data_IF_786162698795
#
_entry.id   IF_786162698795
#
_cell.length_a   1.000
_cell.length_b   1.000
_cell.length_c   1.000
_cell.angle_alpha   90.00
_cell.angle_beta   90.00
_cell.angle_gamma   90.00
#
_symmetry.space_group_name_H-M   'P 1'
#
loop_
_entity.id
_entity.type
_entity.pdbx_description
1 polymer ?
#
# COMPACT_ATOMS: atom_id res chain seq x y z
N UNK A 1 16.79 -15.71 -3.43
CA UNK A 1 16.33 -15.93 -4.52
C UNK A 1 16.10 -16.97 -4.84
N UNK A 2 15.00 -17.03 -5.93
CA UNK A 2 14.70 -18.18 -6.71
C UNK A 2 14.18 -18.03 -8.06
N UNK A 3 13.42 -19.20 -8.15
CA UNK A 3 12.28 -19.51 -9.34
C UNK A 3 11.11 -19.81 -9.27
N UNK A 4 10.29 -19.00 -10.23
CA UNK A 4 8.73 -19.30 -10.49
C UNK A 4 8.52 -18.93 -11.72
N UNK A 5 7.02 -18.98 -11.79
CA UNK A 5 6.14 -18.85 -12.81
C UNK A 5 6.68 -20.21 -13.93
N UNK A 6 7.63 -21.19 -14.19
CA UNK A 6 7.48 -22.15 -15.13
C UNK A 6 6.89 -23.42 -15.07
N UNK A 7 7.40 -24.36 -15.20
CA UNK A 7 6.40 -25.61 -15.56
C UNK A 7 7.02 -26.99 -14.78
N UNK A 8 8.51 -26.81 -14.74
CA UNK A 8 9.64 -27.70 -14.00
C UNK A 8 9.54 -27.73 -12.94
N UNK A 9 9.51 -28.86 -11.82
CA UNK A 9 9.60 -29.22 -11.01
C UNK A 9 10.83 -28.81 -10.16
N UNK A 10 11.19 -28.54 -9.16
CA UNK A 10 12.77 -28.46 -8.93
C UNK A 10 13.71 -27.75 -9.75
N UNK A 11 13.82 -27.15 -10.54
CA UNK A 11 14.70 -26.91 -11.48
C UNK A 11 15.61 -26.34 -10.62
N UNK A 12 17.10 -26.60 -11.49
CA UNK A 12 18.56 -26.03 -10.87
C UNK A 12 18.53 -25.24 -11.59
N UNK A 13 19.83 -24.00 -11.09
CA UNK A 13 20.02 -22.49 -12.02
C UNK A 13 20.59 -23.02 -13.27
N UNK A 14 21.27 -24.78 -13.68
CA UNK A 14 21.56 -24.34 -14.85
C UNK A 14 20.39 -25.18 -16.08
N UNK A 15 19.35 -25.14 -15.35
CA UNK A 15 18.38 -25.86 -15.83
C UNK A 15 17.39 -24.93 -16.48
N UNK A 16 17.75 -23.60 -15.48
CA UNK A 16 16.40 -22.10 -15.48
C UNK A 16 17.28 -21.07 -16.58
N UNK A 17 19.13 -20.92 -16.18
CA UNK A 17 19.86 -20.12 -16.90
C UNK A 17 19.90 -21.17 -18.44
N UNK A 18 19.31 -22.07 -18.97
CA UNK A 18 19.24 -22.55 -20.27
C UNK A 18 17.89 -21.72 -20.98
N UNK A 19 16.90 -21.65 -20.34
CA UNK A 19 15.52 -21.08 -20.86
C UNK A 19 14.64 -22.06 -21.05
N UNK A 20 14.99 -23.03 -21.02
CA UNK A 20 13.85 -24.39 -21.35
C UNK A 20 12.79 -24.77 -19.92
N UNK A 21 12.85 -23.90 -19.10
CA UNK A 21 12.04 -24.43 -17.72
C UNK A 21 10.73 -23.83 -17.75
N UNK A 22 10.65 -22.78 -18.93
CA UNK A 22 9.74 -21.83 -18.19
C UNK A 22 9.59 -20.78 -17.33
N UNK A 23 10.72 -20.77 -16.54
CA UNK A 23 10.86 -19.79 -14.94
C UNK A 23 11.46 -18.87 -15.10
N UNK A 24 11.32 -17.79 -14.41
CA UNK A 24 11.57 -16.34 -14.40
C UNK A 24 13.04 -16.52 -12.95
N UNK A 25 13.75 -16.05 -12.92
CA UNK A 25 14.71 -15.46 -12.30
C UNK A 25 14.13 -14.35 -11.38
N UNK A 26 13.51 -14.82 -9.77
CA UNK A 26 12.63 -14.00 -9.17
C UNK A 26 13.44 -13.85 -7.36
N UNK A 27 13.18 -12.81 -6.96
CA UNK A 27 12.82 -12.91 -5.17
C UNK A 27 11.70 -12.54 -4.60
N UNK A 28 11.74 -13.73 -3.98
CA UNK A 28 10.57 -13.02 -2.63
C UNK A 28 11.07 -12.27 -2.11
N UNK A 29 9.82 -11.27 -1.33
CA UNK A 29 9.86 -9.91 -0.77
C UNK A 29 9.39 -10.26 0.36
N UNK A 30 9.53 -10.61 1.21
CA UNK A 30 8.58 -10.22 2.70
C UNK A 30 8.77 -8.90 3.28
N UNK A 31 7.85 -8.46 3.90
CA UNK A 31 7.76 -6.94 4.03
C UNK A 31 6.67 -6.89 5.06
N UNK A 32 6.68 -6.09 5.90
CA UNK A 32 6.07 -5.73 6.84
C UNK A 32 5.23 -4.03 6.55
N UNK A 33 4.02 -4.29 6.07
CA UNK A 33 2.74 -3.18 5.70
C UNK A 33 2.73 -2.15 6.22
N UNK A 34 3.38 -1.92 7.54
CA UNK A 34 3.63 -0.72 8.67
C UNK A 34 4.72 0.22 8.35
N UNK A 35 6.13 -0.32 7.96
CA UNK A 35 6.97 0.06 7.25
C UNK A 35 7.51 0.43 6.05
N UNK A 36 6.40 -0.42 5.20
CA UNK A 36 7.01 -0.43 3.38
C UNK A 36 5.41 -1.21 3.23
N UNK A 37 4.75 0.28 2.59
CA UNK A 37 3.35 -0.85 1.87
C UNK A 37 3.75 -1.67 0.50
N UNK A 38 2.92 -2.01 -0.44
CA UNK A 38 3.07 -2.73 -1.84
C UNK A 38 3.28 -1.73 -2.81
N UNK A 39 2.47 -0.43 -2.93
CA UNK A 39 2.83 0.45 -3.77
C UNK A 39 4.13 0.99 -3.58
N UNK A 40 4.63 1.53 -2.66
CA UNK A 40 5.90 1.49 -2.44
C UNK A 40 7.28 0.34 -2.86
N UNK A 41 6.77 -0.55 -2.83
CA UNK A 41 7.65 -1.92 -3.08
C UNK A 41 7.60 -1.64 -5.14
N UNK A 42 6.48 -2.00 -5.67
CA UNK A 42 5.96 -1.56 -6.79
C UNK A 42 6.95 0.03 -7.46
N UNK A 43 6.80 0.71 -6.76
CA UNK A 43 7.85 1.84 -7.56
C UNK A 43 8.99 1.76 -6.88
N UNK A 44 9.52 1.10 -6.17
CA UNK A 44 10.91 0.71 -5.67
C UNK A 44 11.30 -0.13 -7.18
N UNK A 45 10.44 -1.28 -7.29
CA UNK A 45 10.47 -2.05 -8.24
C UNK A 45 10.89 -1.72 -10.09
N UNK A 46 9.61 -0.65 -10.23
CA UNK A 46 9.95 0.32 -11.62
C UNK A 46 11.25 0.91 -11.16
N UNK A 47 12.19 1.35 -10.40
CA UNK A 47 13.24 1.92 -10.66
C UNK A 47 14.39 1.62 -10.65
N UNK A 48 14.29 -0.28 -10.44
CA UNK A 48 15.45 -0.65 -10.33
C UNK A 48 15.18 -1.87 -11.81
N UNK A 49 14.03 -1.61 -12.87
CA UNK A 49 14.40 -2.42 -13.59
C UNK A 49 14.44 -1.49 -15.33
N UNK A 50 14.56 -2.17 -16.57
CA UNK A 50 14.12 -1.57 -17.59
C UNK A 50 12.51 -2.51 -18.08
N UNK A 51 11.36 -1.24 -17.84
CA UNK A 51 10.36 -1.88 -18.00
C UNK A 51 9.72 -2.23 -19.41
N UNK A 52 10.79 -1.81 -20.46
CA UNK A 52 9.92 -2.07 -21.70
C UNK A 52 11.01 -2.80 -22.92
N UNK A 53 11.71 -3.42 -21.72
CA UNK A 53 12.78 -4.90 -22.46
C UNK A 53 12.12 -6.15 -21.99
N UNK A 54 11.39 -6.33 -23.85
CA UNK A 54 10.75 -8.09 -23.66
C UNK A 54 11.63 -9.49 -23.80
N UNK A 55 13.36 -9.27 -23.68
CA UNK A 55 14.28 -9.89 -24.09
C UNK A 55 15.23 -10.01 -22.72
N UNK A 56 14.79 -9.91 -22.19
CA UNK A 56 15.54 -10.16 -20.40
C UNK A 56 15.91 -8.73 -19.81
N UNK A 57 16.95 -8.17 -19.14
CA UNK A 57 17.29 -7.33 -18.58
C UNK A 57 18.65 -6.78 -18.70
N UNK A 58 18.81 -5.80 -19.09
CA UNK A 58 20.42 -5.33 -19.70
C UNK A 58 21.03 -6.34 -20.56
N UNK A 59 21.69 -6.37 -19.89
CA UNK A 59 22.98 -7.61 -20.80
C UNK A 59 22.58 -9.22 -20.39
N UNK A 60 21.90 -8.97 -19.30
CA UNK A 60 21.22 -11.11 -19.16
C UNK A 60 19.87 -10.79 -20.29
N UNK A 61 20.34 -12.05 -20.71
CA UNK A 61 19.11 -12.32 -22.01
C UNK A 61 18.46 -13.78 -21.91
N UNK A 62 17.49 -14.03 -22.66
CA UNK A 62 16.74 -14.70 -22.03
C UNK A 62 15.17 -14.65 -21.35
N UNK A 63 14.15 -15.26 -21.61
CA UNK A 63 13.34 -15.14 -21.34
C UNK A 63 12.97 -15.88 -19.42
N UNK A 64 13.81 -16.37 -19.09
CA UNK A 64 14.69 -16.48 -17.49
C UNK A 64 14.18 -15.11 -16.91
N UNK A 65 15.48 -14.28 -17.61
CA UNK A 65 15.52 -13.04 -17.15
C UNK A 65 14.21 -11.22 -17.84
N UNK A 66 13.53 -11.83 -18.31
CA UNK A 66 12.53 -11.20 -18.09
C UNK A 66 11.76 -10.43 -17.12
N UNK A 67 11.31 -8.87 -17.15
CA UNK A 67 10.47 -8.84 -15.60
C UNK A 67 9.32 -8.87 -15.72
N UNK A 68 8.49 -9.36 -14.46
CA UNK A 68 7.23 -9.46 -14.44
C UNK A 68 7.19 -9.68 -12.48
N UNK A 69 5.95 -9.05 -12.35
CA UNK A 69 5.43 -9.15 -11.32
C UNK A 69 4.50 -10.46 -10.82
N UNK A 70 4.75 -10.87 -9.62
CA UNK A 70 3.98 -12.63 -9.41
C UNK A 70 2.87 -11.61 -8.04
N UNK A 71 1.49 -11.64 -8.01
CA UNK A 71 0.57 -10.89 -7.75
C UNK A 71 0.03 -12.28 -6.61
N UNK A 72 0.22 -12.13 -5.30
CA UNK A 72 -0.20 -13.37 -4.62
C UNK A 72 -2.55 -13.12 -4.14
N UNK A 73 -2.43 -12.19 -4.49
CA UNK A 73 -4.04 -12.27 -4.49
C UNK A 73 -4.45 -11.13 -5.43
N UNK A 74 -5.70 -10.62 -5.14
CA UNK A 74 -6.41 -9.58 -6.19
C UNK A 74 -5.96 -8.34 -5.98
N UNK A 75 -5.79 -8.05 -4.43
CA UNK A 75 -5.56 -6.54 -4.29
C UNK A 75 -4.03 -6.36 -4.79
N UNK A 76 -2.91 -7.09 -4.94
CA UNK A 76 -1.70 -6.95 -5.53
C UNK A 76 -2.02 -6.36 -6.80
N UNK A 77 -2.54 -7.62 -7.67
CA UNK A 77 -3.02 -7.75 -8.54
C UNK A 77 -2.98 -6.19 -9.29
N UNK A 78 -4.73 -5.97 -8.88
CA UNK A 78 -4.95 -4.71 -8.99
C UNK A 78 -4.05 -3.26 -8.77
N UNK A 79 -3.25 -3.32 -7.40
CA UNK A 79 -2.47 -2.48 -7.85
C UNK A 79 -1.31 -2.24 -8.52
N UNK A 80 -0.48 -3.98 -8.95
CA UNK A 80 0.08 -4.11 -9.80
C UNK A 80 0.09 -3.18 -11.48
N UNK A 81 -1.12 -3.97 -11.75
CA UNK A 81 -2.07 -3.33 -12.67
C UNK A 81 -2.19 -1.44 -12.66
N UNK A 82 -2.83 -1.22 -11.76
CA UNK A 82 -3.11 0.73 -11.75
C UNK A 82 -1.45 0.99 -11.88
N UNK A 83 -0.17 0.52 -10.91
CA UNK A 83 1.26 1.28 -10.88
C UNK A 83 1.47 1.09 -12.51
N UNK A 84 1.68 -0.04 -13.39
CA UNK A 84 1.88 -0.49 -14.91
C UNK A 84 1.04 0.99 -15.62
N UNK A 85 -0.27 0.76 -15.63
CA UNK A 85 -0.57 2.13 -16.69
C UNK A 85 -0.64 3.46 -15.57
N UNK A 86 0.20 3.75 -14.49
CA UNK A 86 0.67 5.06 -13.89
C UNK A 86 1.64 4.84 -14.77
N UNK A 87 2.68 4.07 -14.82
CA UNK A 87 3.90 4.14 -15.33
C UNK A 87 4.18 4.82 -16.99
N UNK A 88 2.75 3.49 -17.23
CA UNK A 88 2.38 4.13 -19.08
C UNK A 88 1.65 5.53 -19.46
N UNK A 89 1.04 5.60 -18.80
CA UNK A 89 0.58 7.78 -18.61
C UNK A 89 1.65 8.50 -18.57
N UNK A 90 2.86 8.28 -17.61
CA UNK A 90 3.72 9.20 -16.84
C UNK A 90 4.51 9.54 -18.74
N UNK A 91 4.28 8.55 -19.65
CA UNK A 91 5.29 8.63 -20.98
C UNK A 91 6.94 8.90 -20.78
N UNK A 92 7.45 8.33 -19.62
CA UNK A 92 8.58 8.85 -19.06
C UNK A 92 9.45 6.86 -20.49
N UNK A 93 9.01 6.40 -20.63
CA UNK A 93 9.11 5.67 -21.93
C UNK A 93 8.60 5.48 -23.23
N UNK A 94 9.22 5.68 -23.97
CA UNK A 94 8.93 5.57 -25.36
C UNK A 94 8.13 4.52 -26.27
N UNK A 95 8.60 3.31 -25.36
CA UNK A 95 7.86 2.06 -25.63
C UNK A 95 7.13 1.43 -24.49
N UNK A 96 6.86 0.25 -25.23
CA UNK A 96 5.19 -0.13 -24.06
C UNK A 96 5.81 -1.32 -23.38
N UNK A 97 5.17 -0.77 -21.96
CA UNK A 97 5.56 -1.69 -20.79
C UNK A 97 5.38 -3.33 -20.73
N UNK A 98 6.58 -3.84 -20.97
CA UNK A 98 7.06 -5.39 -21.51
C UNK A 98 6.65 -6.13 -19.97
N UNK A 99 6.63 -5.50 -19.08
CA UNK A 99 6.61 -6.50 -17.43
C UNK A 99 5.56 -6.73 -17.38
N UNK A 100 5.22 -8.51 -17.34
CA UNK A 100 4.10 -9.12 -16.70
C UNK A 100 3.82 -9.02 -15.45
N UNK A 101 2.19 -9.28 -15.32
CA UNK A 101 1.71 -9.27 -14.18
C UNK A 101 1.41 -10.81 -14.27
N UNK A 102 1.61 -11.59 -13.12
CA UNK A 102 1.43 -13.05 -13.78
C UNK A 102 0.76 -13.46 -12.10
N UNK A 103 -0.38 -14.31 -11.78
CA UNK A 103 -0.63 -14.96 -11.09
C UNK A 103 0.41 -15.59 -10.24
N UNK A 104 0.84 -15.55 -8.66
CA UNK A 104 1.90 -16.68 -8.35
C UNK A 104 1.64 -18.19 -8.49
N UNK A 105 1.93 -19.14 -8.65
CA UNK A 105 1.76 -20.30 -8.55
C UNK A 105 2.31 -20.77 -7.30
N UNK A 106 4.28 -21.49 -8.15
CA UNK A 106 4.88 -21.98 -6.54
C UNK A 106 6.27 -21.05 -6.74
N UNK A 107 7.09 -21.10 -5.73
CA UNK A 107 8.65 -20.50 -5.76
C UNK A 107 9.67 -21.52 -5.17
N UNK A 108 10.67 -21.71 -6.06
CA UNK A 108 11.40 -22.56 -5.94
C UNK A 108 12.50 -21.73 -5.53
N UNK A 109 12.84 -22.32 -4.15
CA UNK A 109 14.59 -21.31 -3.37
C UNK A 109 15.73 -22.25 -4.68
N UNK A 110 16.31 -20.93 -4.94
CA UNK A 110 18.00 -21.07 -5.75
C UNK A 110 19.11 -21.22 -4.36
N UNK A 111 20.01 -21.66 -5.19
CA UNK A 111 21.19 -22.69 -4.31
C UNK A 111 21.25 -21.48 -3.17
N UNK A 112 21.91 -22.56 -2.41
CA UNK A 112 23.18 -21.51 -1.34
C UNK A 112 24.00 -20.41 -1.69
N UNK A 113 24.54 -20.79 -2.83
CA UNK A 113 25.56 -19.94 -3.53
C UNK A 113 24.80 -18.77 -3.78
N UNK A 114 23.29 -18.36 -4.25
CA UNK A 114 22.43 -17.48 -5.02
C UNK A 114 22.31 -16.81 -3.77
N UNK A 115 22.21 -17.14 -2.65
CA UNK A 115 21.40 -16.66 -1.51
C UNK A 115 22.19 -15.59 -1.07
N UNK A 116 21.98 -14.11 -0.62
CA UNK A 116 22.61 -13.20 -0.52
C UNK A 116 23.97 -12.50 -1.18
N UNK A 117 24.01 -13.10 -2.37
CA UNK A 117 25.38 -12.81 -3.22
C UNK A 117 26.17 -11.43 -3.22
N UNK A 118 24.62 -10.49 -3.52
CA UNK A 118 25.36 -9.08 -3.41
C UNK A 118 25.84 -8.90 -2.18
N UNK A 119 25.54 -9.65 -1.11
CA UNK A 119 26.69 -9.44 0.41
C UNK A 119 27.61 -10.50 0.02
N UNK A 120 27.48 -11.65 -0.13
CA UNK A 120 28.47 -12.57 -0.18
C UNK A 120 29.83 -12.51 -1.30
N UNK A 121 29.24 -11.69 -2.41
CA UNK A 121 30.43 -11.45 -3.37
C UNK A 121 30.21 -9.52 -3.53
N UNK A 122 30.36 -8.86 -2.88
CA UNK A 122 30.00 -7.52 -2.90
C UNK A 122 30.69 -6.75 -4.19
N UNK A 123 31.95 -6.72 -4.43
CA UNK A 123 32.53 -6.74 -5.24
C UNK A 123 32.25 -6.80 -6.53
N UNK A 124 32.59 -8.14 -6.73
CA UNK A 124 32.28 -8.85 -7.72
C UNK A 124 30.73 -8.29 -8.39
N UNK A 125 30.01 -8.39 -7.48
CA UNK A 125 28.32 -8.05 -7.88
C UNK A 125 28.76 -6.37 -8.31
N UNK A 126 29.44 -5.61 -7.53
CA UNK A 126 28.89 -4.19 -8.00
C UNK A 126 30.01 -4.15 -9.38
N UNK A 127 30.77 -4.59 -9.76
CA UNK A 127 31.53 -4.78 -11.10
C UNK A 127 30.72 -5.33 -12.01
N UNK A 128 29.77 -6.39 -12.14
CA UNK A 128 28.87 -7.03 -12.85
C UNK A 128 27.39 -5.96 -12.95
N UNK A 129 27.22 -5.45 -12.42
CA UNK A 129 25.79 -4.15 -11.90
C UNK A 129 26.62 -2.78 -12.68
N UNK A 130 28.01 -2.25 -12.67
CA UNK A 130 28.22 -1.19 -13.74
C UNK A 130 28.56 -1.16 -14.69
N UNK A 131 29.41 -2.93 -15.05
CA UNK A 131 29.47 -3.22 -16.92
C UNK A 131 28.19 -3.87 -16.85
N UNK A 132 26.77 -3.89 -16.81
CA UNK A 132 26.02 -4.26 -17.04
C UNK A 132 24.72 -3.12 -18.47
N UNK A 133 25.40 -2.23 -17.90
CA UNK A 133 24.81 -1.18 -18.22
C UNK A 133 23.19 -0.46 -17.35
N UNK A 134 22.94 -1.25 -16.45
CA UNK A 134 22.14 -1.05 -15.56
C UNK A 134 21.89 0.42 -14.94
N UNK A 135 22.82 0.73 -14.05
CA UNK A 135 23.12 2.11 -13.34
C UNK A 135 23.20 3.07 -14.36
N UNK A 136 23.43 2.80 -15.63
CA UNK A 136 23.49 4.41 -16.51
C UNK A 136 22.18 4.00 -17.06
N UNK A 137 21.95 3.28 -17.02
CA UNK A 137 19.85 3.41 -17.43
C UNK A 137 18.94 3.94 -16.39
N UNK A 138 19.40 3.70 -15.00
CA UNK A 138 18.74 3.97 -13.92
C UNK A 138 18.94 5.56 -13.67
N UNK A 139 20.38 5.82 -13.42
CA UNK A 139 20.90 7.46 -13.73
C UNK A 139 20.46 8.62 -14.84
N UNK A 140 20.39 7.66 -16.23
CA UNK A 140 19.59 8.45 -16.93
C UNK A 140 17.90 9.17 -16.88
N UNK A 141 17.10 7.81 -16.59
CA UNK A 141 15.72 7.52 -16.37
C UNK A 141 15.26 7.64 -15.23
N UNK A 142 16.18 7.90 -14.13
CA UNK A 142 15.26 8.04 -12.61
C UNK A 142 16.45 9.07 -12.29
N UNK A 143 17.31 9.27 -12.32
CA UNK A 143 18.67 10.42 -11.48
C UNK A 143 17.92 10.68 -10.00
N UNK A 144 17.74 11.84 -9.73
CA UNK A 144 17.93 12.13 -8.32
C UNK A 144 16.33 11.54 -7.75
N UNK A 145 15.58 10.61 -8.51
CA UNK A 145 14.35 10.57 -8.29
C UNK A 145 14.79 8.94 -7.69
N UNK A 146 16.00 8.18 -7.63
CA UNK A 146 16.51 6.80 -7.14
C UNK A 146 16.67 7.38 -5.50
N UNK A 147 17.28 8.73 -5.39
CA UNK A 147 18.22 8.95 -3.97
C UNK A 147 16.69 9.30 -3.05
N UNK A 148 15.56 9.72 -3.85
CA UNK A 148 14.33 9.94 -3.18
C UNK A 148 14.05 8.65 -2.80
N UNK A 149 13.70 7.87 -1.50
CA UNK A 149 12.65 7.07 -1.00
C UNK A 149 11.53 7.04 -1.59
N UNK A 150 10.40 6.59 -1.79
CA UNK A 150 9.22 6.24 -2.32
C UNK A 150 8.26 6.95 -0.82
N UNK A 151 8.93 7.82 0.26
CA UNK A 151 8.69 8.37 1.14
C UNK A 151 8.47 9.29 0.81
N UNK A 152 6.93 9.58 0.41
CA UNK A 152 6.26 10.81 0.77
C UNK A 152 5.62 11.39 -0.88
N UNK A 153 5.03 11.06 -1.74
CA UNK A 153 4.08 12.59 -2.18
C UNK A 153 2.69 12.52 -1.56
N UNK A 154 2.63 11.86 -0.12
CA UNK A 154 1.38 12.15 0.38
C UNK A 154 1.80 13.56 1.17
N UNK A 155 0.40 14.32 1.17
CA UNK A 155 0.28 15.82 2.15
C UNK A 155 0.66 15.07 3.55
N UNK A 156 2.03 15.51 4.05
CA UNK A 156 2.18 15.46 5.25
C UNK A 156 1.04 16.00 6.39
N UNK A 157 0.33 15.13 6.99
CA UNK A 157 -0.08 15.47 8.17
C UNK A 157 0.18 15.09 9.50
N UNK A 158 -0.03 16.16 10.41
CA UNK A 158 0.87 16.11 11.50
C UNK A 158 -0.79 16.61 12.96
N UNK A 159 -0.40 16.47 13.79
CA UNK A 159 -1.40 16.79 15.51
C UNK A 159 -0.60 17.99 15.95
N UNK A 160 -2.01 18.80 15.66
CA UNK A 160 -1.57 20.28 16.03
C UNK A 160 -1.11 20.20 17.80
N UNK A 161 -0.60 21.09 18.00
CA UNK A 161 -0.06 21.39 19.33
C UNK A 161 -1.71 21.49 20.39
N UNK A 162 -1.83 20.96 21.70
CA UNK A 162 -2.54 20.88 23.08
C UNK A 162 -3.45 21.78 22.46
N UNK A 163 -3.03 23.30 23.01
CA UNK A 163 -3.51 24.63 23.18
C UNK A 163 -4.08 24.57 21.89
N UNK A 164 -3.92 24.52 20.56
CA UNK A 164 -4.58 24.41 18.95
C UNK A 164 -5.67 23.69 19.09
N UNK A 165 -5.72 22.49 19.44
CA UNK A 165 -6.84 21.38 19.80
C UNK A 165 -7.97 21.77 20.52
N UNK A 166 -7.85 22.28 21.89
CA UNK A 166 -8.81 22.58 22.83
C UNK A 166 -9.39 23.91 21.84
N UNK A 167 -9.18 25.03 21.25
CA UNK A 167 -9.26 26.06 20.70
C UNK A 167 -10.33 25.84 19.33
N UNK A 168 -9.84 24.54 18.53
CA UNK A 168 -10.52 23.68 17.39
C UNK A 168 -11.75 23.04 17.51
N UNK A 169 -11.26 21.83 18.40
CA UNK A 169 -12.45 20.72 18.74
C UNK A 169 -13.32 21.22 19.76
N UNK A 170 -14.33 21.03 19.70
CA UNK A 170 -15.32 20.72 20.85
C UNK A 170 -15.16 19.81 21.42
N UNK A 171 -15.59 20.03 23.05
CA UNK A 171 -15.61 19.16 23.83
C UNK A 171 -15.74 18.01 23.87
N UNK A 172 -16.77 17.41 23.17
CA UNK A 172 -17.27 16.15 22.62
C UNK A 172 -15.74 15.38 21.92
N UNK A 173 -15.45 16.08 20.86
CA UNK A 173 -14.37 15.59 19.67
C UNK A 173 -13.11 15.32 20.76
N UNK A 174 -12.48 16.44 21.47
CA UNK A 174 -11.47 16.37 22.30
C UNK A 174 -11.58 15.46 23.64
N UNK A 175 -12.19 14.95 24.02
CA UNK A 175 -12.49 13.93 24.62
C UNK A 175 -12.66 12.45 24.12
N UNK A 176 -13.40 12.17 23.17
CA UNK A 176 -13.06 11.35 21.94
C UNK A 176 -11.53 10.89 21.82
N UNK A 177 -11.14 12.20 20.87
CA UNK A 177 -10.00 12.01 20.18
C UNK A 177 -8.41 11.83 21.32
N UNK A 178 -8.65 12.27 22.06
CA UNK A 178 -7.71 13.05 22.77
C UNK A 178 -7.61 12.13 24.37
N UNK A 179 -8.96 11.22 24.72
CA UNK A 179 -9.11 10.79 25.75
C UNK A 179 -9.68 9.64 25.86
N UNK A 180 -9.43 8.66 24.73
CA UNK A 180 -10.35 7.90 24.63
C UNK A 180 -12.08 7.49 24.65
N UNK A 181 -12.82 9.13 24.96
CA UNK A 181 -13.84 8.93 25.16
C UNK A 181 -14.57 8.12 23.87
N UNK A 182 -15.51 8.02 24.11
CA UNK A 182 -16.85 7.29 23.31
C UNK A 182 -18.00 7.77 22.99
N UNK A 183 -18.48 8.65 22.11
CA UNK A 183 -19.67 9.41 22.06
C UNK A 183 -20.90 8.18 21.91
N UNK A 184 -22.32 9.17 22.60
CA UNK A 184 -23.45 7.98 22.71
C UNK A 184 -24.09 7.61 21.41
N UNK A 185 -24.52 6.43 20.93
CA UNK A 185 -25.06 5.68 20.03
C UNK A 185 -26.30 6.27 19.81
N UNK A 186 -26.37 6.29 18.18
CA UNK A 186 -27.53 7.03 17.48
C UNK A 186 -27.82 8.55 17.39
N UNK A 187 -26.53 9.18 18.64
CA UNK A 187 -26.51 10.38 18.70
C UNK A 187 -25.10 11.41 18.35
N UNK A 188 -25.17 11.04 16.90
CA UNK A 188 -23.90 11.66 16.78
C UNK A 188 -24.07 11.66 15.39
N UNK A 189 -22.96 12.32 14.51
CA UNK A 189 -23.31 12.84 12.98
C UNK A 189 -23.74 11.68 11.63
N UNK A 190 -22.46 11.08 12.18
CA UNK A 190 -22.19 10.12 11.18
C UNK A 190 -22.79 8.77 10.63
N UNK A 191 -23.26 8.26 12.18
CA UNK A 191 -24.37 6.69 12.13
C UNK A 191 -25.28 6.37 10.74
N UNK A 192 -25.94 7.57 10.54
CA UNK A 192 -26.99 7.53 9.46
C UNK A 192 -26.25 8.13 7.99
N UNK A 193 -25.22 8.62 8.10
CA UNK A 193 -25.07 9.54 6.89
C UNK A 193 -24.78 8.67 5.70
N UNK A 194 -24.85 8.89 4.77
CA UNK A 194 -24.63 8.37 3.37
C UNK A 194 -24.52 8.91 1.73
N UNK A 195 -23.40 10.13 2.22
CA UNK A 195 -23.52 10.88 0.98
C UNK A 195 -22.00 10.52 0.65
N UNK A 196 -21.62 10.69 -0.82
CA UNK A 196 -20.56 10.08 -1.58
C UNK A 196 -19.31 10.94 -0.69
N UNK A 197 -17.68 10.40 -0.43
CA UNK A 197 -17.43 11.07 -0.11
C UNK A 197 -16.02 10.60 0.84
N UNK A 198 -14.97 11.05 1.44
CA UNK A 198 -14.44 10.60 2.26
C UNK A 198 -14.67 11.26 3.84
N UNK A 199 -14.14 10.27 4.81
CA UNK A 199 -14.02 10.46 6.13
C UNK A 199 -12.46 10.71 6.39
N UNK A 200 -12.14 12.44 7.12
CA UNK A 200 -10.39 12.34 7.60
C UNK A 200 -10.77 12.47 8.88
N UNK A 201 -9.49 12.33 9.56
CA UNK A 201 -9.09 12.54 11.30
C UNK A 201 -9.50 14.10 11.16
N UNK A 202 -10.26 14.05 12.31
CA UNK A 202 -10.74 16.01 12.56
C UNK A 202 -9.67 16.56 13.33
N UNK A 203 -8.63 16.00 13.55
CA UNK A 203 -7.55 16.45 14.63
C UNK A 203 -6.12 16.67 13.44
N UNK A 204 -5.90 15.91 12.43
CA UNK A 204 -4.91 16.12 11.43
C UNK A 204 -4.81 16.30 9.65
N UNK A 205 -6.58 15.76 9.71
CA UNK A 205 -6.96 16.19 8.22
C UNK A 205 -6.53 14.66 7.50
N UNK A 206 -5.92 13.57 7.95
CA UNK A 206 -5.62 12.42 7.61
C UNK A 206 -6.61 11.75 6.61
N UNK A 207 -6.70 10.79 5.90
CA UNK A 207 -8.03 10.66 4.93
C UNK A 207 -7.82 8.69 5.63
N UNK A 208 -9.08 8.48 6.62
CA UNK A 208 -9.33 7.60 7.19
C UNK A 208 -10.22 6.19 6.49
N UNK A 209 -11.63 6.62 6.14
CA UNK A 209 -12.33 5.77 5.53
C UNK A 209 -13.03 6.57 4.34
N UNK A 210 -13.48 5.47 3.20
CA UNK A 210 -14.46 6.24 2.59
C UNK A 210 -16.02 5.99 2.70
N UNK A 211 -16.98 6.74 2.33
CA UNK A 211 -18.18 6.03 2.38
C UNK A 211 -18.21 4.94 1.22
N UNK A 212 -17.69 4.35 -0.02
CA UNK A 212 -18.27 3.61 -0.99
C UNK A 212 -17.43 2.02 0.69
N UNK A 213 -16.69 2.15 1.62
CA UNK A 213 -16.76 0.99 2.55
C UNK A 213 -17.54 1.36 3.89
N UNK A 214 -18.25 2.24 4.07
CA UNK A 214 -19.35 2.47 5.25
C UNK A 214 -20.36 1.62 4.75
N UNK A 215 -20.95 0.70 6.31
CA UNK A 215 -21.96 0.42 5.67
C UNK A 215 -23.30 0.28 7.12
N UNK A 216 -24.14 0.22 7.13
CA UNK A 216 -25.51 0.10 8.24
C UNK A 216 -25.39 -1.36 9.37
N UNK A 217 -24.82 -1.05 10.48
CA UNK A 217 -24.42 -2.01 11.44
C UNK A 217 -25.30 -2.25 12.74
N UNK A 218 -25.93 -1.20 12.69
CA UNK A 218 -27.07 -1.64 13.38
C UNK A 218 -26.59 -0.80 14.72
N UNK A 219 -25.60 -0.73 15.48
CA UNK A 219 -24.38 -0.67 16.54
C UNK A 219 -25.08 0.58 17.03
N UNK A 220 -25.09 2.13 15.86
CA UNK A 220 -25.21 3.43 16.43
C UNK A 220 -24.41 4.51 16.11
N UNK A 221 -23.16 3.80 15.78
CA UNK A 221 -21.71 4.44 15.44
C UNK A 221 -21.54 4.44 13.67
N UNK A 222 -20.99 4.78 13.17
CA UNK A 222 -20.46 4.96 11.75
C UNK A 222 -19.62 3.53 11.60
N UNK A 223 -19.59 2.89 11.00
CA UNK A 223 -19.32 1.57 10.31
C UNK A 223 -18.52 1.26 9.11
N UNK A 224 -17.47 0.89 9.41
CA UNK A 224 -16.64 0.34 7.80
C UNK A 224 -16.30 -0.67 7.91
N UNK A 225 -16.24 -1.27 6.42
CA UNK A 225 -15.27 -2.50 6.53
C UNK A 225 -13.73 -2.32 6.16
N UNK A 226 -13.36 -1.63 5.83
CA UNK A 226 -11.69 -1.44 5.42
C UNK A 226 -11.31 0.11 5.81
N UNK A 227 -10.79 0.41 6.17
CA UNK A 227 -9.73 1.77 6.04
C UNK A 227 -9.20 2.26 4.64
N UNK A 228 -9.56 3.27 4.41
CA UNK A 228 -9.13 4.20 2.74
C UNK A 228 -8.04 3.76 2.96
N UNK A 229 -6.72 3.99 3.64
CA UNK A 229 -4.99 3.83 2.96
C UNK A 229 -5.11 3.35 4.59
N UNK A 230 -4.48 2.12 4.59
CA UNK A 230 -4.12 0.84 5.52
C UNK A 230 -3.16 1.98 6.07
N UNK A 231 -1.97 2.40 5.83
CA UNK A 231 -0.86 2.95 6.71
C UNK A 231 -1.95 4.42 7.60
N UNK A 232 -2.88 4.52 7.25
CA UNK A 232 -3.14 5.98 8.40
C UNK A 232 -4.04 5.42 9.52
N UNK A 233 -3.87 4.28 9.81
CA UNK A 233 -4.67 3.22 10.75
C UNK A 233 -3.35 2.78 11.75
N UNK A 234 -3.89 2.70 12.86
CA UNK A 234 -2.76 2.53 13.77
C UNK A 234 -3.95 1.07 14.82
N UNK A 235 -3.40 -0.41 14.90
CA UNK A 235 -4.62 -1.03 15.54
C UNK A 235 -3.72 -1.01 17.19
N UNK A 236 -4.46 -1.57 18.05
CA UNK A 236 -3.56 -1.43 19.24
C UNK A 236 -4.45 -2.44 20.59
N UNK A 237 -3.79 -3.37 20.69
CA UNK A 237 -4.62 -4.26 21.70
C UNK A 237 -5.25 -3.38 23.02
N UNK A 238 -6.67 -3.31 22.90
CA UNK A 238 -7.38 -2.95 24.16
C UNK A 238 -7.60 -3.95 25.16
N UNK A 239 -7.24 -3.87 26.16
CA UNK A 239 -7.80 -5.18 27.23
C UNK A 239 -8.38 -3.90 28.62
N UNK A 240 -9.13 -3.11 28.16
CA UNK A 240 -9.92 -2.14 28.64
C UNK A 240 -10.80 -2.73 29.17
N UNK A 241 -11.97 -2.68 30.41
CA UNK A 241 -12.72 -3.49 30.89
C UNK A 241 -13.20 -4.95 31.02
N UNK A 242 -11.88 -5.72 30.60
CA UNK A 242 -11.52 -6.79 30.78
C UNK A 242 -12.00 -7.49 29.72
N UNK A 243 -12.57 -7.26 28.08
CA UNK A 243 -12.85 -7.26 27.03
C UNK A 243 -11.29 -7.32 26.33
N UNK A 244 -11.10 -7.98 25.46
CA UNK A 244 -10.08 -7.96 24.22
C UNK A 244 -10.69 -7.55 23.31
N UNK A 245 -10.53 -5.96 23.01
CA UNK A 245 -10.79 -5.28 21.97
C UNK A 245 -9.51 -4.88 20.71
N UNK A 246 -9.78 -4.81 19.72
CA UNK A 246 -8.58 -3.58 19.12
C UNK A 246 -9.20 -2.62 19.71
N UNK A 247 -8.48 -1.64 19.75
CA UNK A 247 -8.04 0.00 19.78
C UNK A 247 -8.27 0.30 18.04
N UNK A 248 -8.38 1.26 17.21
CA UNK A 248 -8.03 1.66 16.12
C UNK A 248 -7.64 3.40 16.51
N UNK A 249 -6.75 3.76 15.97
CA UNK A 249 -5.99 5.14 15.53
C UNK A 249 -5.39 5.76 14.70
N UNK A 250 -5.77 7.13 14.49
CA UNK A 250 -4.99 7.82 13.68
C UNK A 250 -3.43 7.47 13.71
N UNK A 251 -3.03 7.28 12.81
CA UNK A 251 -1.50 7.53 12.53
C UNK A 251 -0.95 8.93 12.82
N UNK A 252 -1.51 10.22 11.89
CA UNK A 252 -0.57 10.93 11.86
C UNK A 252 -1.38 12.38 13.30
N UNK A 253 -2.10 11.82 13.48
CA UNK A 253 -3.23 12.63 14.57
C UNK A 253 -2.70 11.89 15.80
N UNK A 254 -2.81 10.79 16.12
CA UNK A 254 -2.73 9.57 17.48
C UNK A 254 -4.15 9.86 18.20
N UNK A 255 -5.29 10.08 17.05
CA UNK A 255 -6.67 10.26 17.54
C UNK A 255 -6.86 8.95 18.04
N UNK A 256 -7.63 8.84 19.40
CA UNK A 256 -8.76 7.28 19.49
C UNK A 256 -9.92 7.98 18.37
N UNK A 257 -10.07 6.64 17.38
CA UNK A 257 -11.11 6.63 16.78
C UNK A 257 -12.50 5.49 17.40
N UNK A 258 -11.99 4.76 17.77
CA UNK A 258 -12.77 4.05 17.96
C UNK A 258 -12.39 2.11 18.10
N UNK A 259 -13.12 1.28 17.65
CA UNK A 259 -12.84 0.03 17.61
C UNK A 259 -12.96 -1.07 15.97
N UNK A 260 -11.90 -2.12 16.25
CA UNK A 260 -12.28 -3.02 15.28
C UNK A 260 -12.83 -4.08 15.57
N UNK A 261 -13.47 -4.85 15.20
CA UNK A 261 -14.22 -6.19 15.29
C UNK A 261 -14.05 -7.01 14.01
N UNK A 262 -14.75 -8.47 14.64
CA UNK A 262 -14.42 -9.50 13.45
C UNK A 262 -15.62 -10.03 12.69
N UNK A 263 -17.01 -9.30 13.16
CA UNK A 263 -18.17 -9.66 12.87
C UNK A 263 -18.70 -8.66 11.90
N UNK A 264 -17.74 -8.16 10.72
CA UNK A 264 -18.02 -7.45 9.84
C UNK A 264 -18.93 -8.37 8.55
N UNK A 265 -19.61 -7.28 7.28
CA UNK A 265 -19.73 -8.07 6.56
C UNK A 265 -18.60 -8.96 5.79
N UNK A 266 -18.60 -9.78 4.70
CA UNK A 266 -17.64 -10.43 3.81
C UNK A 266 -17.57 -8.86 2.65
N UNK A 267 -16.46 -8.63 1.97
CA UNK A 267 -15.70 -9.99 1.83
C UNK A 267 -14.48 -9.59 2.97
N UNK A 268 -14.00 -8.66 3.81
CA UNK A 268 -13.09 -8.45 4.99
C UNK A 268 -13.55 -9.33 6.45
N UNK A 269 -14.60 -9.28 6.75
CA UNK A 269 -15.08 -9.59 8.15
C UNK A 269 -15.21 -8.96 8.76
N UNK A 270 -14.63 -7.78 8.73
CA UNK A 270 -14.11 -6.57 9.61
C UNK A 270 -15.28 -5.59 9.59
N UNK A 271 -15.13 -5.00 10.95
CA UNK A 271 -15.81 -3.65 11.33
C UNK A 271 -15.00 -2.71 11.78
N UNK A 272 -14.89 -1.96 11.47
CA UNK A 272 -14.44 -0.38 11.96
C UNK A 272 -15.43 -0.03 12.89
N UNK A 273 -15.54 0.14 13.70
CA UNK A 273 -16.65 0.99 14.61
C UNK A 273 -15.97 2.75 15.05
N UNK A 274 -16.21 3.30 14.46
CA UNK A 274 -16.01 4.38 14.60
C UNK A 274 -16.50 5.87 15.19
N UNK A 275 -16.13 6.65 15.96
CA UNK A 275 -16.77 7.90 16.71
C UNK A 275 -16.86 8.55 15.44
N UNK A 276 -17.84 9.25 15.49
CA UNK A 276 -17.77 10.94 14.54
C UNK A 276 -17.48 11.62 14.74
N UNK A 277 -17.54 12.21 16.32
CA UNK A 277 -16.43 12.84 16.98
C UNK A 277 -15.31 13.03 16.81
N UNK A 278 -14.28 11.53 15.90
CA UNK A 278 -13.40 11.63 15.80
C UNK A 278 -13.13 11.88 13.92
N UNK A 279 -14.05 11.93 13.70
CA UNK A 279 -14.11 12.13 12.20
C UNK A 279 -14.74 13.85 11.28
N UNK A 280 -13.96 13.88 10.65
CA UNK A 280 -14.65 15.07 9.39
C UNK A 280 -15.41 14.83 8.18
N UNK A 281 -16.35 14.97 7.59
CA UNK A 281 -16.85 14.75 6.07
C UNK A 281 -16.38 15.30 4.96
N UNK A 282 -15.68 14.81 4.14
CA UNK A 282 -15.12 15.67 2.96
C UNK A 282 -16.33 15.21 1.77
N UNK A 283 -17.28 16.13 1.24
CA UNK A 283 -18.33 15.41 -0.04
C UNK A 283 -17.61 15.43 -0.95
N UNK A 284 -17.72 14.55 -2.04
CA UNK A 284 -16.90 13.98 -3.39
C UNK A 284 -16.46 15.23 -4.27
N UNK A 285 -17.58 16.22 -4.34
CA UNK A 285 -18.08 17.53 -4.71
C UNK A 285 -16.47 18.32 -3.88
N UNK A 286 -16.36 18.31 -3.41
CA UNK A 286 -15.45 19.19 -2.48
C UNK A 286 -13.66 18.50 -2.50
N UNK A 287 -13.69 17.11 -2.95
CA UNK A 287 -12.53 16.75 -2.52
C UNK A 287 -11.18 17.45 -3.28
N UNK A 288 -11.32 17.52 -4.31
CA UNK A 288 -10.43 18.51 -5.63
C UNK A 288 -9.90 20.22 -4.32
N UNK A 289 -11.42 20.67 -4.15
CA UNK A 289 -11.36 22.22 -3.54
C UNK A 289 -10.21 21.66 -2.22
N UNK A 290 -10.60 20.96 -1.64
CA UNK A 290 -9.73 20.68 -0.14
C UNK A 290 -8.50 19.64 0.20
N UNK A 291 -7.65 19.70 -1.34
CA UNK A 291 -6.31 18.73 -1.56
C UNK A 291 -6.70 17.56 -1.38
N UNK A 292 -7.68 16.98 -1.20
CA UNK A 292 -8.20 15.60 -1.62
C UNK A 292 -8.22 14.55 -2.71
N UNK A 293 -7.89 15.39 -3.99
CA UNK A 293 -8.49 15.45 -5.80
C UNK A 293 -7.87 13.85 -5.98
N UNK A 294 -7.06 13.70 -5.55
CA UNK A 294 -6.36 11.52 -5.48
C UNK A 294 -7.53 10.79 -5.55
N UNK A 295 -8.65 11.43 -4.06
CA UNK A 295 -9.46 10.15 -3.88
C UNK A 295 -10.86 10.38 -4.76
N UNK A 296 -10.62 11.32 -5.57
CA UNK A 296 -11.98 11.83 -6.63
C UNK A 296 -12.16 10.76 -7.65
N UNK A 297 -11.26 9.99 -7.99
CA UNK A 297 -11.37 9.00 -8.85
C UNK A 297 -12.70 7.32 -8.21
N UNK A 298 -12.24 7.51 -7.05
CA UNK A 298 -13.21 6.38 -6.29
C UNK A 298 -14.75 6.28 -6.65
N UNK A 299 -15.14 7.31 -6.86
CA UNK A 299 -16.57 7.69 -6.95
C UNK A 299 -16.87 7.94 -8.46
N UNK A 300 -15.58 8.03 -9.52
CA UNK A 300 -16.12 7.75 -11.06
C UNK A 300 -16.66 6.46 -11.54
N UNK A 301 -15.77 5.36 -10.70
CA UNK A 301 -16.20 4.43 -11.14
C UNK A 301 -17.37 3.90 -11.24
N UNK A 302 -18.14 3.22 -12.15
CA UNK A 302 -19.47 2.39 -11.80
C UNK A 302 -19.40 1.09 -11.97
#
# INVERSE_FOLDING_TARGET
SGYTGGQKENPSYEEVSSGQTGHIEAIQVYFDPVKINYEELLDFFWKHIDPTDPGGQFVDRGLQYRSAIFYHDEEQKRLAEQSKEALDRSKKFNRPIATEILKFTKFYEAEEYHQDYYKKHSLKYQYYRHGSGRDRFLDKTWGKELETPALKKGKAFKKPDEATLKKKLTSLQYEVTQKEGTEPPFKNEYWDHKKPGIYVDIVSGEPLFSSLDKFDSGTGWPSFTRPLERNNIVEKEDRSFFMKRTEVRSKSGESHLGHVFDDGPKPTGLRYCINSAALRFIPKEDLEKEDYGEYQKLFTQK
#
